data_IF_450075771978
#
_entry.id   IF_450075771978
#
_cell.length_a   1.000
_cell.length_b   1.000
_cell.length_c   1.000
_cell.angle_alpha   90.00
_cell.angle_beta   90.00
_cell.angle_gamma   90.00
#
_symmetry.space_group_name_H-M   'P 1'
#
loop_
_entity.id
_entity.type
_entity.pdbx_description
1 polymer ?
#
# COMPACT_ATOMS: atom_id res chain seq x y z
N UNK A 1 2.09 0.60 -18.15
CA UNK A 1 1.91 0.74 -17.09
C UNK A 1 1.82 -0.88 -16.53
N UNK A 2 2.58 -0.40 -14.97
CA UNK A 2 3.05 -1.69 -14.11
C UNK A 2 1.54 -2.70 -13.84
N UNK A 3 2.06 -3.85 -13.24
CA UNK A 3 1.21 -4.16 -12.35
C UNK A 3 0.25 -3.92 -11.45
N UNK A 4 -0.97 -4.30 -11.44
CA UNK A 4 -2.04 -3.54 -10.36
C UNK A 4 -2.87 -4.59 -9.39
N UNK A 5 -2.15 -4.73 -8.09
CA UNK A 5 -2.73 -6.09 -7.56
C UNK A 5 -3.78 -5.77 -7.29
N UNK A 6 -4.66 -4.50 -7.39
CA UNK A 6 -6.03 -4.77 -6.64
C UNK A 6 -6.97 -5.38 -7.74
N UNK A 7 -6.56 -5.82 -9.33
CA UNK A 7 -6.90 -6.74 -9.91
C UNK A 7 -7.28 -8.24 -8.98
N UNK A 8 -6.55 -8.57 -8.15
CA UNK A 8 -6.87 -9.87 -7.19
C UNK A 8 -8.17 -9.16 -6.84
N UNK A 9 -8.26 -8.73 -5.83
CA UNK A 9 -9.30 -7.74 -5.08
C UNK A 9 -10.39 -7.94 -5.99
N UNK A 10 -10.42 -7.36 -6.78
CA UNK A 10 -11.62 -7.38 -8.28
C UNK A 10 -12.18 -8.96 -8.38
N UNK A 11 -11.54 -9.58 -8.25
CA UNK A 11 -11.69 -11.04 -8.65
C UNK A 11 -12.85 -11.46 -7.05
N UNK A 12 -12.99 -10.99 -6.11
CA UNK A 12 -13.64 -11.16 -4.97
C UNK A 12 -15.41 -11.05 -4.97
N UNK A 13 -15.94 -11.75 -4.37
CA UNK A 13 -17.51 -11.28 -4.33
C UNK A 13 -17.74 -10.06 -3.63
N UNK A 14 -16.80 -9.04 -2.81
CA UNK A 14 -17.05 -8.21 -2.40
C UNK A 14 -16.30 -6.83 -2.53
N UNK A 15 -15.63 -7.02 -3.51
CA UNK A 15 -14.74 -5.92 -4.79
C UNK A 15 -13.85 -5.43 -3.66
N UNK A 16 -13.66 -3.94 -4.37
CA UNK A 16 -12.65 -3.11 -3.93
C UNK A 16 -13.11 -2.49 -2.81
N UNK A 17 -11.93 -2.27 -1.97
CA UNK A 17 -12.85 -0.81 -0.72
C UNK A 17 -11.28 -0.11 -0.73
N UNK A 18 -12.23 1.21 -0.78
CA UNK A 18 -11.22 2.36 -1.00
C UNK A 18 -10.77 3.30 0.22
N UNK A 19 -10.19 3.48 0.53
CA UNK A 19 -9.10 4.58 1.64
C UNK A 19 -9.26 5.58 1.36
N UNK A 20 -9.97 6.22 0.14
CA UNK A 20 -9.26 7.64 0.15
C UNK A 20 -9.70 8.55 0.79
N UNK A 21 -11.67 8.39 1.43
CA UNK A 21 -11.76 9.02 2.58
C UNK A 21 -11.27 9.92 3.27
N UNK A 22 -10.65 8.05 3.97
CA UNK A 22 -9.98 8.62 5.48
C UNK A 22 -8.75 9.08 5.41
N UNK A 23 -7.64 8.82 3.74
CA UNK A 23 -6.82 9.33 3.73
C UNK A 23 -7.15 10.77 3.59
N UNK A 24 -8.09 11.27 3.08
CA UNK A 24 -8.08 12.70 2.70
C UNK A 24 -8.18 13.42 3.97
N UNK A 25 -9.47 12.96 4.71
CA UNK A 25 -9.40 13.05 6.43
C UNK A 25 -8.44 13.52 6.96
N UNK A 26 -7.51 12.32 7.25
CA UNK A 26 -5.85 12.42 7.81
C UNK A 26 -5.40 13.42 7.57
N UNK A 27 -4.92 13.90 5.76
CA UNK A 27 -4.21 14.67 5.53
C UNK A 27 -4.62 16.19 6.19
N UNK A 28 -6.29 16.37 6.06
CA UNK A 28 -6.96 17.46 6.38
C UNK A 28 -7.01 18.23 8.01
N UNK A 29 -6.45 16.90 8.71
CA UNK A 29 -6.43 17.20 10.19
C UNK A 29 -4.74 17.50 10.45
N UNK A 30 -3.78 16.92 9.33
CA UNK A 30 -2.37 17.47 9.71
C UNK A 30 -2.56 18.79 9.03
N UNK A 31 -3.23 18.90 8.19
CA UNK A 31 -3.60 21.02 7.76
C UNK A 31 -3.86 21.76 8.81
N UNK A 32 -4.46 20.96 9.60
CA UNK A 32 -5.51 21.80 10.96
C UNK A 32 -4.68 22.04 12.31
N UNK A 33 -3.32 21.65 12.12
CA UNK A 33 -2.32 20.97 13.37
C UNK A 33 -3.05 19.75 14.26
N UNK A 34 -4.02 18.81 14.22
CA UNK A 34 -4.15 18.48 15.15
C UNK A 34 -4.02 17.04 15.25
N UNK A 35 -3.16 16.84 14.17
CA UNK A 35 -2.12 15.34 14.34
C UNK A 35 -1.02 15.90 14.05
N UNK A 36 0.17 15.38 14.21
CA UNK A 36 1.85 15.55 14.04
C UNK A 36 2.30 15.19 12.99
N UNK A 37 3.56 15.61 12.23
CA UNK A 37 3.91 15.12 11.60
C UNK A 37 4.39 13.42 12.05
N UNK A 38 5.03 12.92 13.70
CA UNK A 38 5.20 11.91 13.95
C UNK A 38 4.19 11.12 14.20
N UNK A 39 3.00 11.25 14.42
CA UNK A 39 1.63 10.52 13.99
C UNK A 39 1.59 9.57 13.12
N UNK A 40 1.86 10.73 11.73
CA UNK A 40 1.40 10.13 10.42
C UNK A 40 2.64 9.38 9.62
N UNK A 41 3.91 9.88 10.36
CA UNK A 41 5.26 9.36 8.94
C UNK A 41 5.53 8.77 9.96
N UNK A 42 5.17 7.59 10.14
CA UNK A 42 5.29 6.34 11.11
C UNK A 42 5.49 4.90 10.68
N UNK A 43 5.95 4.62 9.11
CA UNK A 43 6.22 3.60 9.00
C UNK A 43 6.81 2.49 9.63
N UNK A 44 6.54 1.51 9.56
CA UNK A 44 7.52 1.00 10.06
C UNK A 44 8.59 -0.27 9.78
N UNK A 45 9.44 -0.01 9.98
CA UNK A 45 10.96 -0.47 9.14
C UNK A 45 11.15 -1.68 7.97
N UNK A 46 10.10 -2.62 8.74
CA UNK A 46 9.65 -3.58 7.57
C UNK A 46 9.17 -3.28 6.16
N UNK A 47 8.20 -2.10 6.50
CA UNK A 47 7.54 -1.53 5.20
C UNK A 47 8.38 -0.80 4.71
N UNK A 48 9.50 0.17 5.17
CA UNK A 48 10.14 1.12 4.11
C UNK A 48 11.01 0.11 3.32
N UNK A 49 11.64 -1.37 4.46
CA UNK A 49 12.58 -1.81 3.53
C UNK A 49 11.55 -2.28 2.15
N UNK A 50 10.81 -3.08 2.46
CA UNK A 50 9.50 -3.53 1.41
C UNK A 50 9.64 -2.00 0.01
N UNK A 51 9.29 -1.17 0.64
CA UNK A 51 9.31 0.15 -0.28
C UNK A 51 10.49 0.31 -1.13
N UNK A 52 11.52 -0.08 -0.67
CA UNK A 52 13.37 0.28 -1.30
C UNK A 52 13.13 -0.93 -2.17
N UNK A 53 12.57 -2.38 -1.91
CA UNK A 53 12.81 -3.37 -2.57
C UNK A 53 11.72 -4.32 -3.49
N UNK A 54 10.55 -3.88 -3.19
CA UNK A 54 9.59 -4.04 -3.88
C UNK A 54 8.05 -3.48 -4.18
N UNK A 55 8.57 -2.44 -4.48
CA UNK A 55 7.53 -1.29 -4.84
C UNK A 55 7.33 -0.61 -6.23
N UNK A 56 6.40 -0.75 -6.34
CA UNK A 56 6.00 0.67 -7.70
C UNK A 56 5.77 1.67 -7.42
N UNK A 57 6.60 2.45 -8.36
CA UNK A 57 6.54 4.03 -8.24
C UNK A 57 5.31 4.47 -8.70
N UNK A 58 4.69 5.63 -7.85
CA UNK A 58 3.16 6.25 -8.27
C UNK A 58 3.81 7.39 -8.94
N UNK A 59 2.92 8.25 -9.99
CA UNK A 59 3.24 9.08 -10.21
C UNK A 59 2.25 10.74 -9.18
N UNK A 60 3.45 10.27 -8.04
CA UNK A 60 2.72 11.31 -7.36
C UNK A 60 3.65 11.91 -5.82
N UNK A 61 3.39 13.40 -5.31
CA UNK A 61 5.08 13.37 -4.66
C UNK A 61 3.65 13.16 -2.89
N UNK A 62 4.65 13.14 -2.50
CA UNK A 62 4.18 13.00 -0.84
C UNK A 62 3.34 14.27 -0.68
N UNK A 63 2.60 13.86 0.69
CA UNK A 63 1.40 14.91 0.47
C UNK A 63 2.12 15.48 1.59
N UNK A 64 3.23 15.18 2.77
CA UNK A 64 3.78 15.53 3.91
C UNK A 64 4.85 16.30 3.67
N UNK A 65 5.85 15.55 3.58
CA UNK A 65 7.30 16.34 2.71
C UNK A 65 7.17 16.98 1.64
N UNK A 66 6.51 17.20 1.06
CA UNK A 66 6.17 16.80 -0.77
C UNK A 66 8.02 17.22 -1.67
N UNK A 67 8.66 16.88 -1.13
CA UNK A 67 9.81 16.27 -1.35
C UNK A 67 10.33 15.58 -2.15
N UNK A 68 9.67 14.32 -2.14
CA UNK A 68 9.65 12.59 -2.65
C UNK A 68 8.39 12.63 -3.14
N UNK A 69 8.58 11.36 -4.45
CA UNK A 69 7.38 11.16 -4.99
C UNK A 69 7.09 9.40 -4.37
N UNK A 70 5.86 9.20 -4.13
CA UNK A 70 4.92 8.02 -3.15
C UNK A 70 5.71 6.42 -4.39
N UNK A 71 5.41 5.59 -3.39
CA UNK A 71 5.68 4.70 -3.76
C UNK A 71 4.46 3.19 -3.51
N UNK A 72 4.18 2.48 -3.87
CA UNK A 72 3.55 1.47 -3.81
C UNK A 72 3.58 0.25 -3.34
N UNK A 73 4.04 -0.04 -2.37
CA UNK A 73 3.94 -1.57 -1.51
C UNK A 73 2.38 -2.45 -1.65
N UNK A 74 2.52 -3.37 -1.90
CA UNK A 74 1.01 -4.83 -2.06
C UNK A 74 1.85 -5.81 -1.46
N UNK A 75 0.97 -6.07 -0.32
CA UNK A 75 0.77 -7.49 0.72
C UNK A 75 -0.72 -8.51 -0.09
N UNK A 76 0.04 -9.55 0.14
CA UNK A 76 -1.34 -10.18 -0.50
C UNK A 76 -1.64 -11.60 1.00
N UNK A 77 -2.86 -11.86 1.38
CA UNK A 77 -3.02 -12.28 2.69
C UNK A 77 -3.94 -13.33 1.99
N UNK A 78 -3.77 -14.68 2.31
CA UNK A 78 -4.49 -15.81 2.33
C UNK A 78 -3.77 -17.30 2.39
N UNK A 79 -4.74 -18.28 1.85
CA UNK A 79 -4.02 -19.72 2.37
C UNK A 79 -2.85 -20.01 1.65
N UNK A 80 -1.97 -20.98 2.36
CA UNK A 80 -0.66 -20.77 2.21
C UNK A 80 0.46 -19.47 1.96
N UNK A 81 0.28 -18.56 2.52
CA UNK A 81 0.78 -17.39 2.85
C UNK A 81 1.51 -17.17 4.06
N UNK A 82 2.43 -16.43 4.15
CA UNK A 82 2.74 -15.87 5.46
C UNK A 82 1.32 -15.17 6.16
N UNK A 83 2.07 -15.15 7.78
CA UNK A 83 0.61 -14.62 8.19
C UNK A 83 0.94 -13.38 8.08
N UNK A 84 2.21 -12.74 7.63
CA UNK A 84 2.04 -11.13 8.00
C UNK A 84 1.99 -10.52 6.63
N UNK A 85 1.56 -11.01 5.58
CA UNK A 85 1.22 -11.00 4.05
C UNK A 85 2.69 -11.25 3.45
N UNK A 86 2.13 -11.33 2.02
CA UNK A 86 3.24 -11.99 1.29
C UNK A 86 3.38 -10.42 0.19
N UNK A 87 4.80 -9.75 0.12
CA UNK A 87 4.67 -8.98 -0.27
C UNK A 87 4.93 -9.10 -2.34
N UNK A 88 3.96 -8.49 -3.10
CA UNK A 88 4.11 -8.78 -4.21
C UNK A 88 4.23 -7.35 -5.23
N UNK A 89 4.80 -7.64 -5.69
CA UNK A 89 5.69 -6.36 -6.85
C UNK A 89 5.30 -6.59 -8.71
N UNK A 90 5.17 -7.90 -9.00
CA UNK A 90 5.27 -8.29 -10.30
C UNK A 90 3.47 -8.77 -10.51
N UNK A 91 3.56 -8.75 -11.88
CA UNK A 91 2.06 -9.28 -12.66
C UNK A 91 2.36 -11.19 -12.57
N UNK A 92 3.54 -11.28 -12.85
CA UNK A 92 3.89 -13.03 -12.66
C UNK A 92 3.95 -13.23 -10.92
N UNK A 93 4.04 -12.97 -10.09
CA UNK A 93 3.60 -13.30 -8.49
C UNK A 93 2.52 -13.38 -8.58
N UNK A 94 1.30 -12.15 -9.05
CA UNK A 94 0.34 -12.14 -8.80
C UNK A 94 -0.70 -13.35 -9.32
N UNK A 95 -0.14 -13.91 -10.45
CA UNK A 95 -0.58 -14.87 -11.52
C UNK A 95 -0.41 -16.40 -10.79
N UNK A 96 0.75 -16.36 -10.37
CA UNK A 96 1.30 -17.53 -9.20
C UNK A 96 0.04 -17.65 -8.26
N UNK A 97 -0.40 -16.73 -7.28
CA UNK A 97 -1.53 -16.25 -6.13
C UNK A 97 -3.04 -16.89 -6.79
N UNK A 98 -3.23 -16.36 -8.06
CA UNK A 98 -4.27 -16.60 -8.31
C UNK A 98 -4.69 -18.17 -8.77
N UNK A 99 -3.55 -18.93 -9.20
CA UNK A 99 -3.59 -20.05 -9.57
C UNK A 99 -4.04 -21.01 -8.41
N UNK A 100 -4.05 -20.58 -7.31
CA UNK A 100 -3.75 -21.20 -5.84
C UNK A 100 -5.36 -21.14 -5.69
N UNK A 101 -5.86 -22.49 -4.85
CA UNK A 101 -7.58 -22.32 -4.30
C UNK A 101 -7.46 -21.55 -3.34
N UNK A 102 -8.43 -21.21 -3.45
CA UNK A 102 -8.93 -20.25 -1.78
C UNK A 102 -9.04 -18.83 -1.89
N UNK A 103 -9.49 -17.85 -0.80
CA UNK A 103 -9.80 -16.62 -0.76
C UNK A 103 -8.41 -15.73 -0.68
N UNK A 104 -7.81 -14.90 -1.61
CA UNK A 104 -6.90 -13.66 -1.28
C UNK A 104 -7.50 -12.43 -0.94
N UNK A 105 -6.85 -11.58 -0.48
CA UNK A 105 -7.03 -10.38 -0.24
C UNK A 105 -5.96 -10.02 -0.42
N UNK A 106 -5.84 -8.33 -0.84
CA UNK A 106 -4.82 -7.88 -1.34
C UNK A 106 -4.98 -6.50 -0.77
N UNK A 107 -3.60 -6.14 -0.34
CA UNK A 107 -3.64 -4.59 0.61
C UNK A 107 -2.70 -3.50 -0.21
N UNK A 108 -3.01 -2.35 -0.71
CA UNK A 108 -2.33 -1.58 -1.47
C UNK A 108 -1.71 -0.47 -0.12
N UNK A 109 -0.59 -0.53 -0.28
CA UNK A 109 -0.43 1.21 0.62
C UNK A 109 0.81 1.55 0.13
N UNK A 110 0.39 3.15 0.04
CA UNK A 110 1.68 4.10 -0.72
C UNK A 110 2.21 4.86 0.55
N UNK A 111 3.72 4.59 0.20
CA UNK A 111 5.04 5.17 1.25
C UNK A 111 5.46 6.02 0.94
N UNK A 112 6.30 7.03 1.52
CA UNK A 112 7.17 8.14 1.29
C UNK A 112 8.52 7.21 1.82
N UNK A 113 9.15 6.77 1.08
CA UNK A 113 10.68 6.74 2.05
C UNK A 113 11.60 7.53 2.37
N UNK A 114 11.21 9.09 2.26
CA UNK A 114 12.10 9.58 3.27
C UNK A 114 11.23 10.45 4.25
N UNK A 115 10.23 10.40 4.16
CA UNK A 115 9.45 10.93 5.64
C UNK A 115 8.78 10.13 6.55
N UNK A 116 8.48 8.53 5.81
CA UNK A 116 7.55 7.29 6.56
C UNK A 116 6.16 7.30 6.74
N UNK A 117 5.79 9.05 5.42
CA UNK A 117 4.52 9.20 5.11
C UNK A 117 4.19 7.66 4.85
N UNK A 118 2.87 6.41 5.44
CA UNK A 118 2.10 5.62 4.93
C UNK A 118 0.58 5.77 5.15
N UNK A 119 -0.13 5.17 4.31
CA UNK A 119 -1.79 4.92 4.18
C UNK A 119 -1.87 3.62 3.23
N UNK A 120 -2.86 3.19 3.70
CA UNK A 120 -3.51 2.34 2.62
C UNK A 120 -4.49 3.31 1.93
N UNK A 121 -4.10 2.67 0.52
CA UNK A 121 -4.91 3.38 -0.75
C UNK A 121 -5.87 2.59 -1.37
#
# INVERSE_FOLDING_TARGET
MGFIPSELVKTQPKGEISYLLERNNLLEKYSLGEVSIHDICDAHPELIRAAHNYSIPIEACCPICEDSTLVKVSYVFGPRLPSHGRCVNTKKDLDRIRKRKGTFTCYEIEVCTKCSWNHLS
#
